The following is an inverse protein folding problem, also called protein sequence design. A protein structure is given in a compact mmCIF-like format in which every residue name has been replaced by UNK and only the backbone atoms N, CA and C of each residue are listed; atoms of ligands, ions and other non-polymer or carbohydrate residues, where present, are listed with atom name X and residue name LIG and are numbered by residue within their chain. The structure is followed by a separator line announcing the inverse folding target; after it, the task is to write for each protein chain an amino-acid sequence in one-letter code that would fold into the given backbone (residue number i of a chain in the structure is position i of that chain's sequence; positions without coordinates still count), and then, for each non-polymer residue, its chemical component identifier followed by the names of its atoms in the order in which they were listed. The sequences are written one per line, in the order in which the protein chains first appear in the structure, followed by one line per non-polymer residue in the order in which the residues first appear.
data_IF_613634356257
#
_entry.id   IF_613634356257
#
_cell.length_a   1.000
_cell.length_b   1.000
_cell.length_c   1.000
_cell.angle_alpha   90.00
_cell.angle_beta   90.00
_cell.angle_gamma   90.00
#
_symmetry.space_group_name_H-M   'P 1'
#
loop_
_entity.id
_entity.type
_entity.pdbx_description
1 polymer ?
#
# COMPACT_ATOMS: atom_id res chain seq x y z
N UNK A 1 7.27 -29.60 11.42
CA UNK A 1 7.84 -30.05 10.18
C UNK A 1 7.62 -28.64 9.10
N UNK A 2 9.35 -28.20 9.02
CA UNK A 2 9.05 -26.37 8.86
C UNK A 2 9.15 -26.16 7.57
N UNK A 3 7.97 -25.58 7.14
CA UNK A 3 7.62 -24.89 5.92
C UNK A 3 8.33 -23.95 6.00
N UNK A 4 9.38 -23.68 4.86
CA UNK A 4 9.73 -22.34 4.30
C UNK A 4 9.08 -21.88 4.22
N UNK A 5 8.43 -20.56 4.22
CA UNK A 5 7.39 -19.40 3.66
C UNK A 5 8.86 -18.52 2.62
N UNK A 6 8.88 -19.37 1.50
CA UNK A 6 9.42 -18.84 -0.02
C UNK A 6 8.47 -17.83 -0.77
N UNK A 7 8.57 -17.03 -0.44
CA UNK A 7 7.20 -15.48 -1.04
C UNK A 7 6.99 -16.02 -2.47
N UNK A 8 6.10 -15.51 -3.23
CA UNK A 8 5.84 -16.18 -4.37
C UNK A 8 6.47 -15.66 -5.78
N UNK A 9 7.75 -15.14 -5.60
CA UNK A 9 8.00 -14.61 -6.69
C UNK A 9 7.88 -13.63 -7.09
N UNK A 10 6.60 -12.87 -6.61
CA UNK A 10 5.88 -11.69 -7.13
C UNK A 10 5.97 -10.71 -6.26
N UNK A 11 5.55 -9.75 -6.13
CA UNK A 11 5.44 -8.60 -5.19
C UNK A 11 4.78 -7.33 -5.97
N UNK A 12 3.79 -6.62 -4.51
CA UNK A 12 3.21 -5.35 -5.26
C UNK A 12 4.22 -4.42 -5.16
N UNK A 13 4.04 -3.51 -6.04
CA UNK A 13 4.69 -2.51 -6.07
C UNK A 13 3.32 -1.05 -5.71
N UNK A 14 3.93 -0.47 -4.40
CA UNK A 14 2.68 1.04 -3.93
C UNK A 14 3.99 2.26 -3.49
N UNK A 15 4.27 2.91 -4.74
CA UNK A 15 4.67 4.18 -4.62
C UNK A 15 4.77 5.04 -4.04
N UNK A 16 3.21 5.19 -3.25
CA UNK A 16 2.94 5.81 -2.16
C UNK A 16 2.83 5.88 -0.81
N UNK A 17 3.73 4.39 -0.82
CA UNK A 17 3.39 3.58 0.96
C UNK A 17 5.05 2.86 1.37
N UNK A 18 5.72 2.59 0.08
CA UNK A 18 7.03 2.21 0.41
C UNK A 18 8.21 2.83 -0.48
N UNK A 19 9.08 3.55 0.07
CA UNK A 19 10.59 4.27 -0.87
C UNK A 19 11.20 3.28 -1.79
N UNK A 20 11.68 1.37 -1.45
CA UNK A 20 11.84 1.00 -2.48
C UNK A 20 10.62 0.67 -3.71
N UNK A 21 9.79 1.26 -3.22
CA UNK A 21 8.68 0.94 -4.05
C UNK A 21 8.61 2.47 -4.90
N UNK A 22 8.79 3.16 -4.50
CA UNK A 22 9.00 4.75 -5.10
C UNK A 22 10.22 4.33 -6.09
N UNK A 23 10.87 4.02 -5.56
CA UNK A 23 12.34 3.98 -6.52
C UNK A 23 12.58 3.46 -7.88
N UNK A 24 11.93 2.17 -7.56
CA UNK A 24 11.18 1.03 -8.56
C UNK A 24 10.33 2.27 -9.72
N UNK A 25 9.11 2.54 -9.32
CA UNK A 25 8.25 3.12 -10.25
C UNK A 25 8.93 4.29 -10.72
N UNK A 26 9.70 5.61 -10.65
CA UNK A 26 10.67 6.06 -10.90
C UNK A 26 11.53 5.69 -12.06
N UNK A 27 11.88 4.42 -11.65
CA UNK A 27 13.01 3.72 -13.37
C UNK A 27 11.92 2.81 -13.76
N UNK A 28 10.38 2.84 -13.81
CA UNK A 28 9.58 2.04 -14.73
C UNK A 28 8.41 3.24 -14.92
N UNK A 29 8.37 5.18 -14.86
CA UNK A 29 7.76 5.69 -15.18
C UNK A 29 6.43 6.17 -15.02
N UNK A 30 6.13 5.58 -13.50
CA UNK A 30 5.16 5.39 -13.15
C UNK A 30 5.33 6.20 -11.68
N UNK A 31 3.49 6.53 -11.81
CA UNK A 31 3.00 7.69 -11.08
C UNK A 31 2.83 7.37 -9.69
N UNK A 32 3.13 7.89 -8.39
CA UNK A 32 2.77 7.71 -6.79
C UNK A 32 1.28 7.92 -6.74
N UNK A 33 0.71 6.75 -5.96
CA UNK A 33 -0.82 7.02 -5.86
C UNK A 33 -0.89 6.97 -4.24
N UNK A 34 -1.38 7.36 -3.64
CA UNK A 34 -1.90 7.22 -2.11
C UNK A 34 -3.10 6.99 -1.82
N UNK A 35 -3.40 6.42 -1.17
CA UNK A 35 -4.68 5.79 -0.49
C UNK A 35 -4.96 6.18 1.02
N UNK A 36 -3.81 7.11 1.46
CA UNK A 36 -4.12 6.71 2.98
C UNK A 36 -3.70 8.42 3.17
N UNK A 37 -3.98 9.13 3.71
CA UNK A 37 -4.44 10.40 4.18
C UNK A 37 -2.74 10.50 4.97
N UNK A 38 -2.55 12.05 5.58
CA UNK A 38 -1.74 12.23 6.50
C UNK A 38 -2.51 12.10 7.85
N UNK A 39 -3.86 12.37 8.04
CA UNK A 39 -4.51 11.82 8.90
C UNK A 39 -4.56 10.29 9.66
N UNK A 40 -4.14 9.26 8.35
CA UNK A 40 -4.44 8.08 8.60
C UNK A 40 -5.11 7.54 8.00
N UNK A 41 -6.04 8.37 7.97
CA UNK A 41 -7.74 7.99 7.20
C UNK A 41 -7.04 7.44 5.76
N UNK A 42 -8.42 6.37 4.94
CA UNK A 42 -8.56 5.94 3.56
C UNK A 42 -8.99 7.23 2.79
N UNK A 43 -8.64 7.59 1.54
CA UNK A 43 -8.70 8.72 0.72
C UNK A 43 -9.72 8.13 -0.49
N UNK A 44 -10.10 8.63 -1.26
CA UNK A 44 -10.86 8.29 -2.42
C UNK A 44 -10.24 7.32 -3.57
N UNK A 45 -9.23 7.81 -3.97
CA UNK A 45 -8.29 6.35 -4.54
C UNK A 45 -8.13 5.15 -4.29
N UNK A 46 -8.11 5.07 -2.45
CA UNK A 46 -8.73 3.71 -2.03
C UNK A 46 -10.32 3.03 -2.63
N UNK A 47 -10.80 3.98 -2.90
CA UNK A 47 -12.25 3.31 -3.56
C UNK A 47 -13.33 3.39 -2.23
N UNK A 48 -14.88 3.88 -2.60
CA UNK A 48 -15.57 4.63 -1.85
C UNK A 48 -15.82 4.21 -0.61
N UNK A 49 -15.79 2.32 -0.93
CA UNK A 49 -16.48 1.58 0.50
C UNK A 49 -15.43 1.58 1.95
N UNK A 50 -14.14 2.14 1.69
CA UNK A 50 -13.10 2.53 2.57
C UNK A 50 -13.06 3.44 2.83
N UNK A 51 -13.24 5.00 2.70
CA UNK A 51 -13.06 6.28 2.14
C UNK A 51 -13.85 6.50 3.80
N UNK A 52 -12.95 7.52 4.92
CA UNK A 52 -12.75 7.73 5.76
C UNK A 52 -12.81 7.09 6.80
N UNK A 53 -13.22 6.13 6.79
CA UNK A 53 -11.75 4.67 7.66
C UNK A 53 -10.57 4.97 8.19
N UNK A 54 -10.18 4.86 9.67
CA UNK A 54 -8.94 4.63 9.60
C UNK A 54 -8.24 3.32 9.11
N UNK A 55 -6.68 3.64 8.60
CA UNK A 55 -6.00 2.68 8.12
C UNK A 55 -5.81 1.38 9.09
N UNK A 56 -5.96 1.67 10.58
CA UNK A 56 -5.86 0.43 11.06
C UNK A 56 -7.20 0.70 11.97
N UNK A 57 -8.17 -0.19 11.75
CA UNK A 57 -9.46 -0.54 12.74
C UNK A 57 -9.23 -0.58 14.04
N UNK A 58 -9.57 0.72 14.92
CA UNK A 58 -9.92 -0.20 16.35
C UNK A 58 -10.69 -1.33 16.36
N UNK A 59 -10.00 -2.49 17.09
CA UNK A 59 -10.75 -3.53 17.59
C UNK A 59 -11.51 -3.34 18.81
N UNK A 60 -12.70 -3.64 19.28
CA UNK A 60 -13.51 -3.29 20.34
C UNK A 60 -12.51 -4.24 21.15
#
# INVERSE_FOLDING_TARGET
DGVSLVPAGAVKVTPGHSPPDLALARAHGLSPLSVIGDDGTMCPPGGGWLQVLPRIPSVP
#
